data_IF_762392800104
#
_entry.id   IF_762392800104
#
_cell.length_a   1.000
_cell.length_b   1.000
_cell.length_c   1.000
_cell.angle_alpha   90.00
_cell.angle_beta   90.00
_cell.angle_gamma   90.00
#
_symmetry.space_group_name_H-M   'P 1'
#
loop_
_entity.id
_entity.type
_entity.pdbx_description
1 polymer ?
#
# COMPACT_ATOMS: atom_id res chain seq x y z
N UNK A 1 8.20 -32.99 -65.78
CA UNK A 1 7.16 -33.71 -64.51
C UNK A 1 7.90 -33.37 -63.37
N UNK A 2 7.64 -32.57 -62.86
CA UNK A 2 7.17 -32.31 -60.94
C UNK A 2 8.66 -31.64 -60.58
N UNK A 3 8.75 -30.48 -60.61
CA UNK A 3 9.46 -29.35 -59.82
C UNK A 3 8.68 -29.55 -58.65
N UNK A 4 9.23 -29.87 -57.12
CA UNK A 4 9.05 -29.64 -55.98
C UNK A 4 9.02 -28.88 -55.14
N UNK A 5 8.15 -27.94 -54.96
CA UNK A 5 8.31 -26.48 -54.29
C UNK A 5 8.28 -27.02 -52.85
N UNK A 6 9.44 -26.54 -51.61
CA UNK A 6 9.72 -27.10 -50.72
C UNK A 6 8.91 -25.69 -50.28
N UNK A 7 8.57 -25.55 -49.10
CA UNK A 7 7.64 -24.34 -48.46
C UNK A 7 8.31 -24.17 -46.77
N UNK A 8 9.78 -23.56 -47.20
CA UNK A 8 9.84 -22.92 -45.63
C UNK A 8 9.29 -22.66 -44.77
N UNK A 9 8.38 -23.61 -43.75
CA UNK A 9 7.34 -22.56 -42.89
C UNK A 9 8.49 -22.26 -41.64
N UNK A 10 9.31 -20.59 -41.80
CA UNK A 10 10.00 -20.47 -40.23
C UNK A 10 8.96 -19.99 -39.32
N UNK A 11 9.04 -21.20 -38.32
CA UNK A 11 8.65 -20.85 -36.77
C UNK A 11 9.06 -19.45 -36.18
N UNK A 12 8.58 -18.48 -36.33
CA UNK A 12 8.81 -17.31 -35.42
C UNK A 12 8.17 -17.61 -34.21
N UNK A 13 9.47 -18.12 -33.37
CA UNK A 13 9.53 -18.36 -31.64
C UNK A 13 9.96 -16.90 -31.28
N UNK A 14 8.86 -16.09 -31.03
CA UNK A 14 8.36 -15.12 -30.19
C UNK A 14 9.40 -15.29 -28.86
N UNK A 15 10.37 -15.15 -28.42
CA UNK A 15 10.91 -14.97 -26.89
C UNK A 15 10.31 -13.78 -26.79
N UNK A 16 8.80 -13.91 -25.66
CA UNK A 16 8.63 -12.31 -24.90
C UNK A 16 10.01 -12.17 -23.60
N UNK A 17 10.04 -11.50 -24.35
CA UNK A 17 11.88 -11.26 -23.01
C UNK A 17 10.91 -10.65 -21.76
N UNK A 18 10.75 -11.46 -20.94
CA UNK A 18 9.80 -10.69 -19.94
C UNK A 18 10.89 -9.52 -19.70
N UNK A 19 10.85 -8.23 -18.73
CA UNK A 19 10.98 -7.21 -18.70
C UNK A 19 11.40 -7.05 -17.33
N UNK A 20 12.57 -6.98 -17.27
CA UNK A 20 13.71 -7.00 -16.32
C UNK A 20 13.02 -6.17 -14.65
N UNK A 21 12.51 -6.29 -13.85
CA UNK A 21 12.17 -5.91 -12.74
C UNK A 21 13.45 -4.54 -12.56
N UNK A 22 13.17 -3.01 -12.42
CA UNK A 22 13.94 -1.81 -12.14
C UNK A 22 13.55 -1.31 -11.59
N UNK A 23 14.50 -0.85 -11.19
CA UNK A 23 13.61 0.64 -10.40
C UNK A 23 15.18 1.71 -10.51
N UNK A 24 14.48 2.76 -10.04
CA UNK A 24 15.79 4.20 -9.86
C UNK A 24 15.34 4.94 -8.71
N UNK A 25 15.95 4.99 -7.92
CA UNK A 25 15.49 6.08 -6.82
C UNK A 25 16.40 7.24 -6.50
N UNK A 26 15.72 8.50 -6.34
CA UNK A 26 15.92 9.74 -6.61
C UNK A 26 15.87 10.47 -4.63
N UNK A 27 16.46 11.17 -4.40
CA UNK A 27 15.79 11.91 -2.87
C UNK A 27 16.03 13.52 -2.96
N UNK A 28 15.02 13.85 -2.49
CA UNK A 28 16.02 15.68 -1.89
C UNK A 28 15.84 16.08 -0.58
N UNK A 29 16.52 16.40 0.00
CA UNK A 29 16.68 17.19 1.70
C UNK A 29 16.38 18.72 1.56
N UNK A 30 15.16 19.20 1.96
CA UNK A 30 14.67 20.32 1.57
C UNK A 30 14.79 20.95 0.37
N UNK A 31 14.15 20.07 -0.64
CA UNK A 31 14.11 20.58 -2.25
C UNK A 31 15.73 20.71 -3.02
N UNK A 32 16.59 20.05 -1.80
CA UNK A 32 18.16 19.85 -2.45
C UNK A 32 18.28 18.50 -2.51
N UNK A 33 18.71 17.79 -4.34
CA UNK A 33 19.51 16.52 -4.61
C UNK A 33 20.03 15.75 -3.01
N UNK A 34 20.08 14.80 -2.82
CA UNK A 34 20.71 14.09 -2.34
C UNK A 34 21.10 13.10 -2.78
N UNK A 35 22.87 13.07 -2.51
CA UNK A 35 23.60 11.96 -3.64
C UNK A 35 23.49 10.78 -3.34
N UNK A 36 23.41 9.61 -4.84
CA UNK A 36 23.22 8.65 -4.49
C UNK A 36 24.12 7.48 -3.72
N UNK A 37 25.12 7.50 -3.30
CA UNK A 37 25.94 7.16 -2.32
C UNK A 37 24.79 7.34 -0.57
N UNK A 38 23.85 8.30 -0.50
CA UNK A 38 23.32 8.22 0.66
C UNK A 38 21.96 7.76 0.73
N UNK A 39 21.43 7.73 -0.32
CA UNK A 39 20.68 6.45 -0.30
C UNK A 39 20.55 5.30 -0.16
N UNK A 40 19.91 4.80 0.91
CA UNK A 40 19.78 3.66 1.20
C UNK A 40 18.96 2.85 1.21
N UNK A 41 18.76 1.82 0.63
CA UNK A 41 17.65 0.24 0.14
C UNK A 41 17.80 -0.99 0.96
N UNK A 42 17.20 -1.51 1.73
CA UNK A 42 17.27 -2.70 2.37
C UNK A 42 16.12 -3.95 1.88
N UNK A 43 16.39 -4.75 1.19
CA UNK A 43 15.57 -5.62 0.26
C UNK A 43 15.24 -6.37 1.52
N UNK A 44 13.28 -6.01 1.93
CA UNK A 44 12.90 -6.58 2.69
C UNK A 44 12.97 -8.26 2.39
N UNK A 45 13.46 -9.31 2.75
CA UNK A 45 13.47 -10.50 2.70
C UNK A 45 11.94 -11.12 2.81
N UNK A 46 11.03 -11.82 2.23
CA UNK A 46 9.58 -11.79 2.17
C UNK A 46 9.87 -13.67 1.41
N UNK A 47 10.46 -14.45 1.96
CA UNK A 47 10.27 -16.19 1.30
C UNK A 47 8.93 -16.40 1.78
N UNK A 48 8.33 -16.60 0.57
CA UNK A 48 6.61 -16.79 0.39
C UNK A 48 5.61 -15.67 1.36
N UNK A 49 5.17 -14.83 1.37
CA UNK A 49 4.24 -13.82 1.62
C UNK A 49 3.14 -13.51 -0.04
N UNK A 50 2.13 -13.90 0.31
CA UNK A 50 1.25 -13.70 -0.44
C UNK A 50 0.64 -12.39 -0.39
N UNK A 51 0.00 -11.60 -1.61
CA UNK A 51 -1.15 -10.47 -1.10
C UNK A 51 -2.29 -11.03 -0.56
N UNK A 52 -2.01 -11.85 1.00
CA UNK A 52 -2.82 -12.23 1.45
C UNK A 52 -3.49 -11.14 2.08
N UNK A 53 -5.28 -10.93 1.55
CA UNK A 53 -6.27 -10.52 2.26
C UNK A 53 -7.00 -11.58 2.31
N UNK A 54 -6.65 -12.59 3.29
CA UNK A 54 -7.92 -13.59 4.37
C UNK A 54 -9.22 -12.70 4.25
N UNK A 55 -10.00 -12.68 3.01
CA UNK A 55 -11.18 -11.70 3.80
C UNK A 55 -12.11 -13.22 4.56
N UNK A 56 -12.00 -12.50 5.66
CA UNK A 56 -13.37 -12.92 6.38
C UNK A 56 -14.66 -12.27 5.68
N UNK A 57 -15.22 -13.38 5.55
CA UNK A 57 -16.88 -12.97 5.23
C UNK A 57 -17.66 -12.54 6.99
N UNK A 58 -18.69 -11.77 5.85
CA UNK A 58 -19.01 -10.82 7.52
C UNK A 58 -19.76 -11.87 8.27
N UNK A 59 -19.70 -11.60 9.46
CA UNK A 59 -20.41 -12.40 10.34
C UNK A 59 -21.83 -10.94 10.26
N UNK A 60 -23.26 -11.71 10.84
CA UNK A 60 -24.41 -10.32 10.36
C UNK A 60 -24.67 -10.00 12.04
N UNK A 61 -23.42 -8.79 11.97
CA UNK A 61 -23.38 -8.36 13.28
C UNK A 61 -24.57 -7.33 13.62
N UNK A 62 -25.37 -7.11 14.32
CA UNK A 62 -26.39 -6.70 14.86
C UNK A 62 -25.99 -5.03 14.75
N UNK A 63 -25.78 -3.74 14.25
CA UNK A 63 -25.38 -2.51 14.89
C UNK A 63 -26.86 -1.67 16.13
N UNK A 64 -26.08 -1.84 17.39
CA UNK A 64 -26.58 -0.94 17.97
C UNK A 64 -26.21 0.69 17.74
N UNK A 65 -27.45 1.46 17.87
CA UNK A 65 -27.47 2.85 17.20
C UNK A 65 -27.40 3.92 18.25
N UNK A 66 -26.73 4.45 18.29
CA UNK A 66 -26.20 5.78 19.11
C UNK A 66 -26.38 7.14 18.30
N UNK A 67 -27.60 7.92 18.87
CA UNK A 67 -28.63 8.96 17.62
C UNK A 67 -27.55 10.06 17.50
N UNK A 68 -26.86 10.88 16.75
CA UNK A 68 -26.38 11.48 15.92
C UNK A 68 -25.50 11.92 15.05
N UNK A 69 -25.74 12.72 14.24
CA UNK A 69 -25.25 12.85 12.91
C UNK A 69 -25.67 11.57 11.57
N UNK A 70 -26.55 11.66 10.80
CA UNK A 70 -26.39 10.75 9.60
C UNK A 70 -25.32 10.61 8.61
N UNK A 71 -24.51 9.63 9.48
CA UNK A 71 -22.96 8.58 8.54
C UNK A 71 -24.12 7.93 7.51
N UNK A 72 -23.83 8.07 6.22
CA UNK A 72 -23.87 7.62 5.31
C UNK A 72 -23.14 5.72 5.51
N UNK A 73 -23.58 4.96 6.22
CA UNK A 73 -22.96 4.00 6.38
C UNK A 73 -22.45 3.15 5.47
N UNK A 74 -21.18 3.24 5.35
CA UNK A 74 -20.39 2.55 4.23
C UNK A 74 -20.35 1.07 4.41
N UNK A 75 -20.07 -0.02 3.05
CA UNK A 75 -19.98 -0.78 3.43
C UNK A 75 -18.77 -1.48 4.29
N UNK A 76 -18.91 -2.36 5.06
CA UNK A 76 -17.82 -3.03 5.95
C UNK A 76 -17.01 -4.82 5.79
N UNK A 77 -16.18 -4.78 5.56
CA UNK A 77 -15.54 -6.04 5.68
C UNK A 77 -14.83 -6.29 6.70
N UNK A 78 -14.19 -7.87 6.96
CA UNK A 78 -13.04 -8.15 7.62
C UNK A 78 -11.95 -8.55 7.34
N UNK A 79 -10.95 -8.57 7.87
CA UNK A 79 -9.64 -8.92 6.85
C UNK A 79 -8.77 -9.34 8.66
N UNK A 80 -7.77 -10.49 8.49
CA UNK A 80 -7.07 -11.01 9.86
C UNK A 80 -5.90 -9.62 9.38
N UNK A 81 -5.73 -8.84 8.54
CA UNK A 81 -4.22 -7.79 8.45
C UNK A 81 -4.47 -6.48 8.12
N UNK A 82 -5.83 -6.51 6.97
CA UNK A 82 -6.02 -5.12 6.26
C UNK A 82 -7.22 -4.31 7.36
N UNK A 83 -6.64 -3.01 7.62
CA UNK A 83 -7.75 -2.48 8.44
C UNK A 83 -7.95 -0.93 7.74
N UNK A 84 -8.88 -0.10 6.75
CA UNK A 84 -8.83 0.79 6.38
C UNK A 84 -10.30 0.85 5.64
N UNK A 85 -9.66 1.94 3.88
CA UNK A 85 -10.77 2.44 3.46
C UNK A 85 -10.35 1.53 1.98
N UNK A 86 -11.34 1.13 1.19
CA UNK A 86 -10.76 0.47 0.09
C UNK A 86 -12.21 0.81 -0.83
N UNK A 87 -11.77 1.60 -2.02
CA UNK A 87 -12.59 1.82 -3.12
C UNK A 87 -11.51 1.33 -4.21
N UNK A 88 -13.11 0.89 -5.37
CA UNK A 88 -12.78 0.49 -6.45
C UNK A 88 -12.56 1.33 -8.37
N UNK A 89 -12.47 1.31 -8.97
CA UNK A 89 -12.05 1.43 -10.24
C UNK A 89 -12.64 0.16 -11.24
N UNK A 90 -13.32 0.52 -12.48
CA UNK A 90 -13.38 -0.47 -13.33
C UNK A 90 -12.70 -0.50 -14.21
N UNK A 91 -12.58 -1.61 -14.79
CA UNK A 91 -11.23 -2.31 -15.91
C UNK A 91 -11.37 -1.25 -16.99
N UNK A 92 -12.51 -0.41 -17.35
CA UNK A 92 -12.73 0.48 -18.43
C UNK A 92 -12.17 2.16 -17.90
N UNK A 93 -12.18 2.18 -16.81
CA UNK A 93 -11.70 3.36 -16.35
C UNK A 93 -10.65 2.90 -15.09
N UNK A 94 -9.44 2.53 -15.51
CA UNK A 94 -8.37 1.78 -14.73
C UNK A 94 -7.71 2.89 -13.29
N UNK A 95 -7.80 2.83 -12.58
CA UNK A 95 -6.91 3.97 -11.10
C UNK A 95 -5.14 4.57 -12.38
N UNK A 96 -4.88 5.47 -12.23
CA UNK A 96 -4.08 6.54 -13.04
C UNK A 96 -2.90 6.62 -12.07
N UNK A 97 -3.34 6.92 -10.87
CA UNK A 97 -3.04 7.86 -9.43
C UNK A 97 -3.59 7.54 -8.42
N UNK A 98 -3.09 7.33 -7.19
CA UNK A 98 -3.48 7.31 -5.60
C UNK A 98 -2.41 8.63 -5.15
N UNK A 99 -3.11 9.44 -4.20
CA UNK A 99 -2.33 10.24 -3.50
C UNK A 99 -3.13 10.09 -1.71
N UNK A 100 -2.39 10.47 -0.66
CA UNK A 100 -2.66 10.75 0.61
C UNK A 100 -1.47 11.57 1.36
N UNK A 101 -2.25 12.45 2.51
CA UNK A 101 -1.14 12.41 3.56
C UNK A 101 -1.68 11.55 4.83
N UNK A 102 -0.71 11.02 5.32
CA UNK A 102 -1.12 9.91 7.10
C UNK A 102 -0.05 10.84 7.78
N UNK A 103 -0.01 10.55 9.16
CA UNK A 103 0.65 10.47 10.08
C UNK A 103 1.06 9.26 10.59
N UNK A 104 2.75 8.67 10.27
CA UNK A 104 3.18 8.12 11.28
C UNK A 104 2.55 7.75 12.68
N UNK A 105 2.12 6.66 12.95
CA UNK A 105 1.43 6.30 14.27
C UNK A 105 2.47 5.80 15.13
N UNK A 106 2.61 6.64 16.45
CA UNK A 106 3.31 6.54 17.64
C UNK A 106 2.76 5.01 18.26
N UNK A 107 3.14 3.43 18.67
CA UNK A 107 2.94 2.31 19.05
C UNK A 107 3.37 1.66 20.20
N UNK A 108 3.01 1.22 20.93
CA UNK A 108 3.26 0.39 21.87
C UNK A 108 2.69 -1.21 22.36
N UNK A 109 3.48 -2.28 22.92
CA UNK A 109 3.08 -3.21 23.56
C UNK A 109 1.47 -3.20 23.33
N UNK A 110 0.85 -3.77 22.68
CA UNK A 110 -0.14 -4.64 22.51
C UNK A 110 -0.36 -6.01 23.45
N UNK A 111 -0.81 -6.02 24.95
CA UNK A 111 -0.89 -7.25 25.88
C UNK A 111 -1.54 -8.21 24.71
N UNK A 112 -0.78 -9.85 25.18
CA UNK A 112 -1.45 -11.07 24.41
C UNK A 112 -1.14 -11.28 22.99
N UNK A 113 -0.36 -10.22 22.14
CA UNK A 113 0.22 -9.99 20.95
C UNK A 113 1.60 -10.71 21.10
N UNK A 114 1.77 -11.43 19.63
CA UNK A 114 3.27 -12.04 19.77
C UNK A 114 3.99 -11.10 19.10
N UNK A 115 4.97 -11.42 19.66
CA UNK A 115 6.49 -10.49 18.53
C UNK A 115 7.12 -11.30 17.47
N UNK A 116 7.23 -10.26 16.24
CA UNK A 116 7.02 -8.97 16.30
C UNK A 116 6.11 -8.34 16.46
N UNK A 117 5.74 -7.14 17.14
CA UNK A 117 4.52 -6.80 16.76
C UNK A 117 4.87 -5.41 15.97
N UNK A 118 3.87 -5.19 15.08
CA UNK A 118 3.81 -3.80 14.04
C UNK A 118 2.97 -3.10 13.68
N UNK A 119 2.52 -2.30 13.08
CA UNK A 119 1.48 -1.32 12.55
C UNK A 119 1.87 -1.17 11.21
N UNK A 120 1.36 -1.21 10.23
CA UNK A 120 2.40 -0.19 9.04
C UNK A 120 0.94 0.89 8.44
N UNK A 121 1.02 1.86 8.22
CA UNK A 121 0.14 2.71 7.34
C UNK A 121 0.76 2.94 5.86
N UNK A 122 -0.23 2.72 5.37
CA UNK A 122 0.33 2.81 3.70
C UNK A 122 -1.14 3.42 2.68
N UNK A 123 -0.72 3.37 1.70
CA UNK A 123 -1.21 4.06 0.10
C UNK A 123 -1.37 3.21 -0.72
N UNK A 124 -1.89 2.40 -1.77
CA UNK A 124 -1.67 1.34 -2.62
C UNK A 124 -3.01 1.21 -3.95
N UNK A 125 -2.18 1.06 -4.62
CA UNK A 125 -3.02 0.17 -5.85
C UNK A 125 -3.21 -1.06 -6.04
N UNK A 126 -4.82 -1.77 -6.47
CA UNK A 126 -4.82 -3.43 -6.29
C UNK A 126 -4.28 -4.03 -5.37
N UNK A 127 -4.60 -5.66 -5.06
CA UNK A 127 -4.18 -6.44 -3.71
C UNK A 127 -5.29 -7.00 -3.16
N UNK A 128 -6.28 -6.22 -3.32
CA UNK A 128 -7.79 -6.83 -2.69
C UNK A 128 -8.46 -7.45 -3.78
N UNK A 129 -9.20 -6.53 -4.86
CA UNK A 129 -10.01 -7.55 -6.04
C UNK A 129 -8.77 -8.20 -7.34
N UNK A 130 -7.85 -7.19 -7.02
CA UNK A 130 -6.69 -7.53 -8.09
C UNK A 130 -5.84 -8.57 -7.31
N UNK A 131 -5.54 -9.43 -6.77
CA UNK A 131 -4.64 -10.50 -6.14
C UNK A 131 -3.49 -10.56 -6.66
N UNK A 132 -3.26 -10.28 -7.96
CA UNK A 132 -2.04 -10.75 -8.82
C UNK A 132 -0.97 -9.78 -8.75
N UNK A 133 -1.32 -8.74 -8.19
CA UNK A 133 -0.11 -7.42 -8.23
C UNK A 133 -0.54 -6.67 -6.53
N UNK A 134 0.23 -6.12 -6.09
CA UNK A 134 0.05 -4.89 -5.49
C UNK A 134 0.97 -3.51 -4.86
N UNK A 135 0.86 -2.13 -5.71
CA UNK A 135 1.84 -1.60 -5.39
C UNK A 135 1.26 -0.55 -4.33
N UNK A 136 2.44 -0.40 -3.55
CA UNK A 136 2.14 0.29 -1.96
C UNK A 136 3.14 1.23 -1.63
N UNK A 137 3.22 2.21 -0.76
CA UNK A 137 4.32 2.30 0.06
C UNK A 137 3.79 3.13 0.70
N UNK A 138 4.55 2.94 2.29
CA UNK A 138 3.97 3.59 3.37
C UNK A 138 5.19 3.85 4.30
N UNK A 139 5.30 3.60 5.73
CA UNK A 139 5.67 4.03 7.26
C UNK A 139 5.15 2.42 7.81
N UNK A 140 6.04 2.07 8.45
CA UNK A 140 5.87 0.93 9.58
C UNK A 140 6.57 1.27 10.74
N UNK A 141 6.24 0.88 12.12
CA UNK A 141 6.64 0.65 13.40
C UNK A 141 6.55 -0.72 13.45
N UNK A 142 7.75 -1.21 14.20
CA UNK A 142 7.85 -2.25 14.33
C UNK A 142 8.20 -2.40 16.08
N UNK A 143 7.86 -3.38 16.67
CA UNK A 143 8.41 -3.34 18.44
C UNK A 143 9.13 -5.13 18.03
N UNK A 144 10.21 -5.02 18.71
CA UNK A 144 11.39 -6.42 18.31
C UNK A 144 11.37 -7.03 19.74
N UNK A 145 11.01 -8.33 19.78
CA UNK A 145 10.89 -8.93 21.20
C UNK A 145 12.54 -9.06 22.26
N UNK A 146 13.22 -8.74 21.46
CA UNK A 146 14.43 -8.91 22.34
C UNK A 146 15.13 -7.36 23.11
N UNK A 147 14.48 -6.51 22.33
CA UNK A 147 14.82 -5.07 23.36
C UNK A 147 13.62 -4.60 23.99
N UNK A 148 12.17 -4.32 22.82
CA UNK A 148 11.41 -3.78 23.20
C UNK A 148 11.24 -2.13 22.37
N UNK A 149 12.34 -2.01 21.74
CA UNK A 149 12.79 -0.98 21.02
C UNK A 149 11.90 -0.52 19.70
N UNK A 150 11.16 0.41 19.80
CA UNK A 150 10.50 0.70 18.67
C UNK A 150 11.17 0.91 17.16
N UNK A 151 11.03 0.80 16.43
CA UNK A 151 11.98 0.85 15.05
C UNK A 151 11.04 1.28 13.92
N UNK A 152 10.88 2.96 13.35
CA UNK A 152 10.28 3.47 12.85
C UNK A 152 10.77 3.69 11.44
N UNK A 153 10.10 3.27 10.25
CA UNK A 153 10.53 2.38 8.45
C UNK A 153 9.67 3.14 7.91
N UNK A 154 10.38 3.75 6.89
CA UNK A 154 9.63 3.94 5.49
C UNK A 154 9.80 2.91 4.15
N UNK A 155 9.21 2.73 3.84
CA UNK A 155 9.11 1.13 3.18
C UNK A 155 8.13 1.61 1.43
N UNK A 156 9.00 0.71 0.14
CA UNK A 156 7.88 0.70 -0.57
C UNK A 156 8.04 -0.51 -0.99
N UNK A 157 6.81 -1.20 -1.68
CA UNK A 157 6.75 -2.43 -2.33
C UNK A 157 6.11 -2.70 -3.59
N UNK A 158 6.26 -3.59 -4.76
CA UNK A 158 5.40 -4.12 -5.76
C UNK A 158 5.66 -5.96 -5.70
N UNK A 159 4.56 -5.91 -5.29
CA UNK A 159 3.77 -7.57 -5.05
C UNK A 159 4.05 -8.30 -6.39
N UNK A 160 4.57 -9.58 -6.73
CA UNK A 160 5.64 -10.17 -5.62
C UNK A 160 7.02 -9.57 -6.54
N UNK A 161 7.24 -9.01 -7.18
CA UNK A 161 8.54 -8.79 -7.35
C UNK A 161 9.46 -8.06 -6.36
N UNK A 162 9.22 -7.06 -5.28
CA UNK A 162 9.93 -6.71 -4.32
C UNK A 162 9.17 -5.92 -3.47
N UNK A 163 10.02 -5.80 -2.52
CA UNK A 163 9.93 -4.79 -1.22
C UNK A 163 10.65 -4.19 -0.25
N UNK A 164 11.45 -2.85 -0.42
CA UNK A 164 12.56 -2.43 0.00
C UNK A 164 12.05 -1.42 1.16
N UNK A 165 12.90 -1.55 2.34
CA UNK A 165 12.75 -0.50 3.50
C UNK A 165 13.99 0.40 3.14
N UNK A 166 13.30 2.07 2.98
CA UNK A 166 13.90 3.24 2.80
C UNK A 166 15.14 3.78 4.18
N UNK A 167 15.90 3.19 4.03
CA UNK A 167 16.74 2.54 5.40
C UNK A 167 17.44 4.57 5.89
N UNK A 168 17.55 5.14 4.56
CA UNK A 168 18.22 6.41 4.37
C UNK A 168 17.14 7.93 4.91
N UNK A 169 15.55 7.04 5.01
CA UNK A 169 14.40 8.13 5.31
C UNK A 169 14.41 8.24 6.45
N UNK A 170 14.82 9.29 7.18
CA UNK A 170 14.23 9.25 9.16
C UNK A 170 12.57 9.22 8.79
N UNK A 171 12.12 8.28 9.80
CA UNK A 171 10.61 8.10 10.31
C UNK A 171 10.80 8.01 11.79
N UNK A 172 9.75 9.73 12.52
CA UNK A 172 9.57 9.88 13.82
C UNK A 172 8.09 8.99 14.13
N UNK A 173 7.53 9.51 15.39
CA UNK A 173 6.10 9.27 15.62
C UNK A 173 5.45 10.54 15.11
N UNK A 174 4.39 10.43 15.15
CA UNK A 174 3.44 12.29 14.26
C UNK A 174 3.90 12.51 13.49
N UNK A 175 5.13 12.01 12.29
CA UNK A 175 5.61 13.21 11.08
C UNK A 175 4.84 12.46 10.50
N UNK A 176 3.96 13.69 9.61
CA UNK A 176 3.19 13.74 8.36
C UNK A 176 3.93 13.27 7.74
N UNK A 177 3.31 12.43 6.25
CA UNK A 177 3.80 11.88 5.58
C UNK A 177 3.00 12.90 4.18
N UNK A 178 3.49 12.72 3.01
CA UNK A 178 2.74 12.68 1.82
C UNK A 178 3.53 11.38 0.83
N UNK A 179 2.11 10.84 0.08
CA UNK A 179 2.56 9.79 -0.78
C UNK A 179 1.48 9.85 -1.59
N UNK A 180 2.39 9.98 -3.03
CA UNK A 180 1.83 9.71 -4.21
C UNK A 180 2.61 8.89 -5.23
N UNK A 181 1.20 7.72 -5.40
CA UNK A 181 1.82 6.16 -6.59
C UNK A 181 0.65 6.85 -7.65
N UNK A 182 1.95 6.94 -8.72
CA UNK A 182 1.57 7.53 -10.24
C UNK A 182 1.80 6.36 -11.31
N UNK A 183 1.25 5.36 -11.75
CA UNK A 183 1.15 4.33 -12.67
C UNK A 183 1.02 5.30 -14.53
N UNK A 184 2.37 4.74 -15.30
CA UNK A 184 2.47 4.94 -16.41
C UNK A 184 2.24 3.79 -17.09
N UNK A 185 2.21 2.39 -16.64
CA UNK A 185 1.22 1.64 -17.22
C UNK A 185 0.90 0.33 -16.36
N UNK A 186 0.48 -0.54 -16.57
CA UNK A 186 0.32 -2.22 -16.02
C UNK A 186 1.56 -2.45 -15.05
N UNK A 187 2.60 -2.09 -15.81
CA UNK A 187 4.05 -2.12 -15.43
C UNK A 187 4.79 -1.68 -14.70
N UNK A 188 4.45 -0.73 -14.91
CA UNK A 188 5.43 1.31 -14.47
C UNK A 188 4.71 2.03 -13.69
N UNK A 189 5.35 2.30 -12.36
CA UNK A 189 4.93 3.33 -11.97
C UNK A 189 6.25 4.52 -11.22
N UNK A 190 5.58 5.25 -10.91
CA UNK A 190 6.41 6.16 -9.94
C UNK A 190 6.15 6.23 -8.46
N UNK A 191 6.20 6.15 -7.44
CA UNK A 191 5.89 6.32 -5.87
C UNK A 191 7.10 7.91 -5.25
N UNK A 192 6.30 8.90 -4.87
CA UNK A 192 7.02 9.51 -4.11
C UNK A 192 6.07 9.80 -2.61
N UNK A 193 7.27 9.64 -1.94
CA UNK A 193 7.25 9.64 -0.39
C UNK A 193 7.71 10.44 0.13
N UNK A 194 7.13 11.69 0.84
CA UNK A 194 7.87 13.08 1.47
C UNK A 194 7.64 12.96 2.81
N UNK A 195 8.53 13.04 4.10
CA UNK A 195 8.38 13.32 5.46
C UNK A 195 8.11 14.59 5.01
N UNK A 196 7.11 15.34 5.48
CA UNK A 196 6.86 16.80 5.44
C UNK A 196 7.83 17.68 6.68
N UNK A 197 7.74 16.91 8.02
CA UNK A 197 8.20 17.31 9.02
C UNK A 197 9.96 17.73 8.99
N UNK A 198 10.41 16.34 8.34
CA UNK A 198 11.46 16.25 8.13
C UNK A 198 12.12 16.74 6.74
N UNK A 199 11.64 17.09 5.73
CA UNK A 199 12.01 17.73 4.50
C UNK A 199 12.64 16.70 3.51
N UNK A 200 12.13 15.31 3.88
CA UNK A 200 13.05 14.29 3.16
C UNK A 200 12.13 14.47 1.85
N UNK A 201 12.03 13.85 0.57
CA UNK A 201 11.64 13.28 -0.33
C UNK A 201 11.97 12.46 -1.38
N UNK A 202 11.63 11.32 -0.87
CA UNK A 202 12.02 10.21 -2.01
C UNK A 202 11.22 9.62 -3.25
N UNK A 203 11.52 9.37 -4.78
CA UNK A 203 11.13 9.17 -6.05
C UNK A 203 11.64 8.07 -5.97
N UNK A 204 10.67 6.95 -6.41
CA UNK A 204 10.92 6.07 -6.93
C UNK A 204 10.46 5.25 -8.28
N UNK A 205 10.88 5.65 -9.30
CA UNK A 205 10.46 4.90 -10.16
C UNK A 205 10.78 3.39 -10.81
N UNK A 206 10.02 2.57 -11.14
CA UNK A 206 10.07 1.39 -11.47
C UNK A 206 9.33 1.23 -12.59
N UNK A 207 10.09 -0.14 -13.37
CA UNK A 207 9.72 -0.76 -14.76
C UNK A 207 9.62 -2.33 -14.40
N UNK A 208 8.90 -2.82 -15.32
CA UNK A 208 8.60 -4.59 -15.10
C UNK A 208 7.95 -4.81 -13.93
N UNK A 209 7.35 -4.25 -13.03
CA UNK A 209 6.58 -4.57 -12.19
C UNK A 209 5.20 -5.61 -12.89
N UNK A 210 4.66 -6.81 -11.86
CA UNK A 210 3.90 -7.62 -11.97
C UNK A 210 2.64 -6.51 -12.19
N UNK A 211 1.86 -7.41 -13.12
CA UNK A 211 0.78 -6.41 -13.99
C UNK A 211 0.01 -5.79 -13.11
N UNK A 212 -1.00 -4.84 -12.68
CA UNK A 212 -1.76 -4.17 -12.14
C UNK A 212 -2.53 -4.30 -13.45
N UNK A 213 -4.08 -4.35 -12.39
CA UNK A 213 -5.15 -4.20 -12.66
C UNK A 213 -5.59 -2.66 -12.46
N UNK A 214 -5.06 -1.90 -12.08
CA UNK A 214 -5.22 -0.75 -11.38
C UNK A 214 -6.92 -0.91 -11.35
N UNK A 215 -7.40 -0.94 -10.17
CA UNK A 215 -8.81 -1.39 -10.25
C UNK A 215 -8.92 -1.29 -8.17
N UNK A 216 -8.08 -1.07 -7.55
CA UNK A 216 -8.21 -1.08 -6.32
C UNK A 216 -7.16 0.12 -5.46
N UNK A 217 -7.84 1.05 -4.86
CA UNK A 217 -7.59 2.44 -4.24
C UNK A 217 -7.52 1.87 -2.76
N UNK A 218 -6.12 1.77 -2.13
CA UNK A 218 -6.43 1.58 -1.04
C UNK A 218 -5.69 2.35 0.31
N UNK A 219 -6.11 2.81 1.34
CA UNK A 219 -5.51 3.87 2.42
C UNK A 219 -5.75 2.75 3.17
N UNK A 220 -4.16 2.28 4.12
CA UNK A 220 -4.63 0.46 4.97
C UNK A 220 -3.61 1.42 5.80
N UNK A 221 -3.82 0.66 7.55
CA UNK A 221 -3.40 0.01 8.24
C UNK A 221 -3.40 -1.12 8.35
N UNK A 222 -2.27 -1.98 8.58
CA UNK A 222 -1.64 -3.19 8.24
C UNK A 222 -1.06 -3.79 9.71
N UNK A 223 -1.33 -4.94 9.60
CA UNK A 223 -0.44 -5.75 10.59
C UNK A 223 0.27 -6.71 9.86
N UNK A 224 1.29 -6.41 9.56
CA UNK A 224 2.38 -6.80 8.24
C UNK A 224 2.58 -8.54 8.65
N UNK A 225 3.15 -9.18 7.63
CA UNK A 225 3.59 -10.29 7.55
C UNK A 225 4.95 -9.91 7.82
N UNK A 226 5.68 -10.61 8.40
CA UNK A 226 7.46 -11.40 8.92
C UNK A 226 7.60 -13.09 8.46
N UNK A 227 8.23 -13.45 8.02
CA UNK A 227 8.79 -14.59 7.46
C UNK A 227 7.55 -14.79 7.30
N UNK A 228 7.12 -16.17 7.82
CA UNK A 228 5.84 -17.25 7.02
C UNK A 228 4.66 -16.79 7.73
N UNK A 229 4.84 -15.45 9.03
CA UNK A 229 2.78 -15.11 10.23
C UNK A 229 2.85 -13.66 9.68
N UNK A 230 1.94 -13.24 10.81
CA UNK A 230 1.10 -11.81 10.32
C UNK A 230 2.14 -11.92 11.46
N UNK A 231 2.77 -10.63 12.03
CA UNK A 231 3.43 -9.84 13.20
C UNK A 231 2.44 -9.04 14.59
N UNK A 232 2.32 -9.65 15.29
CA UNK A 232 1.43 -9.49 16.54
C UNK A 232 0.45 -7.88 16.11
N UNK A 233 -0.46 -7.56 16.15
CA UNK A 233 -0.84 -6.26 15.90
C UNK A 233 -0.30 -5.32 17.16
N UNK A 234 0.55 -4.23 16.89
CA UNK A 234 0.86 -2.87 18.49
C UNK A 234 -0.63 -2.53 18.80
N UNK A 235 -0.46 -2.03 19.84
CA UNK A 235 -1.46 -0.44 20.11
C UNK A 235 -0.56 0.54 19.46
N UNK A 236 -1.60 1.50 18.32
CA UNK A 236 -0.97 2.45 18.07
C UNK A 236 -2.06 3.72 18.35
N UNK A 237 -1.48 4.87 17.94
CA UNK A 237 -2.42 6.23 18.00
C UNK A 237 -3.26 6.45 16.20
N UNK A 238 -4.32 6.16 16.98
CA UNK A 238 -5.65 6.72 15.72
C UNK A 238 -4.15 6.90 14.01
N UNK A 239 -5.06 6.46 12.89
CA UNK A 239 -4.01 7.00 11.81
C UNK A 239 -4.94 7.70 10.75
N UNK A 240 -5.02 9.12 10.01
CA UNK A 240 -5.90 9.61 9.92
C UNK A 240 -5.31 9.52 7.92
N UNK A 241 -6.28 9.05 7.12
CA UNK A 241 -5.58 9.88 5.81
C UNK A 241 -5.91 10.58 5.27
N UNK A 242 -5.66 11.75 4.48
CA UNK A 242 -6.13 13.21 4.58
C UNK A 242 -5.98 13.18 3.17
N UNK A 243 -6.67 14.02 2.34
CA UNK A 243 -6.94 14.61 0.76
C UNK A 243 -6.38 12.83 0.12
N UNK A 244 -7.26 12.19 0.85
CA UNK A 244 -7.33 10.17 -0.17
C UNK A 244 -8.33 10.60 -1.25
N UNK A 245 -7.35 10.49 -2.19
CA UNK A 245 -8.04 10.44 -3.35
C UNK A 245 -7.40 9.34 -4.40
N UNK A 246 -8.19 8.81 -5.53
CA UNK A 246 -7.28 8.67 -6.72
C UNK A 246 -8.43 7.95 -8.06
N UNK A 247 -6.88 9.06 -9.05
CA UNK A 247 -7.58 9.70 -10.11
C UNK A 247 -7.64 8.54 -11.11
N UNK A 248 -7.83 8.07 -12.06
CA UNK A 248 -8.23 7.48 -13.34
C UNK A 248 -7.88 8.07 -14.49
N UNK A 249 -7.82 7.30 -15.24
CA UNK A 249 -7.03 7.17 -16.64
C UNK A 249 -7.59 7.78 -17.76
N UNK A 250 -9.32 7.80 -17.57
CA UNK A 250 -9.97 8.43 -18.91
C UNK A 250 -10.48 9.77 -17.84
N UNK A 251 -11.15 9.71 -16.82
CA UNK A 251 -11.84 10.81 -15.91
C UNK A 251 -12.40 10.83 -15.01
N UNK A 252 -12.41 11.28 -13.64
CA UNK A 252 -12.71 11.27 -12.22
C UNK A 252 -12.12 11.07 -11.22
N UNK A 253 -12.47 10.88 -10.13
CA UNK A 253 -11.65 10.48 -8.95
C UNK A 253 -12.68 9.24 -7.76
N UNK A 254 -11.88 8.18 -7.51
CA UNK A 254 -12.83 7.80 -6.30
C UNK A 254 -11.61 8.57 -4.72
N UNK A 255 -12.33 8.44 -4.17
CA UNK A 255 -11.97 8.74 -3.08
C UNK A 255 -12.24 7.86 -1.69
N UNK A 256 -12.20 8.16 -0.17
CA UNK A 256 -12.54 7.66 0.91
C UNK A 256 -13.97 7.73 1.07
N UNK A 257 -14.62 8.29 0.39
CA UNK A 257 -16.00 8.23 0.25
C UNK A 257 -16.76 6.89 -0.18
N UNK A 258 -17.90 6.60 0.42
CA UNK A 258 -18.24 5.09 -0.27
C UNK A 258 -17.55 4.17 -0.25
N UNK A 259 -16.60 4.30 0.07
CA UNK A 259 -15.39 2.99 0.13
C UNK A 259 -15.75 2.03 1.23
N UNK A 260 -15.61 0.75 0.76
CA UNK A 260 -15.49 -0.27 2.00
C UNK A 260 -14.67 -0.25 2.71
N UNK A 261 -15.46 -0.15 4.61
CA UNK A 261 -14.36 -0.14 5.14
C UNK A 261 -13.86 -1.24 6.02
N UNK A 262 -12.55 -2.02 6.01
CA UNK A 262 -12.04 -3.30 6.33
C UNK A 262 -11.32 -2.39 7.60
N UNK A 263 -11.78 -4.02 8.37
CA UNK A 263 -11.99 -4.22 10.03
C UNK A 263 -11.10 -5.53 10.01
N UNK A 264 -9.72 -5.11 10.96
CA UNK A 264 -9.28 -6.11 11.73
C UNK A 264 -10.43 -6.81 12.99
N UNK A 265 -11.25 -7.65 13.19
CA UNK A 265 -11.93 -7.58 14.10
C UNK A 265 -11.27 -7.49 15.71
N UNK A 266 -11.75 -6.80 17.12
CA UNK A 266 -11.12 -6.83 17.70
C UNK A 266 -9.69 -5.93 18.03
N UNK A 267 -9.32 -5.70 17.02
CA UNK A 267 -7.65 -4.86 16.54
C UNK A 267 -8.00 -4.09 16.08
N UNK A 268 -8.21 -3.60 14.86
CA UNK A 268 -8.86 -2.04 14.03
C UNK A 268 -10.31 -1.87 13.72
N UNK A 269 -10.56 -0.78 13.53
CA UNK A 269 -11.89 -0.22 13.27
C UNK A 269 -11.72 1.02 12.36
N UNK A 270 -11.86 0.69 11.21
CA UNK A 270 -12.10 2.32 10.09
C UNK A 270 -13.13 2.37 9.70
N UNK A 271 -13.24 3.87 9.47
CA UNK A 271 -14.31 4.54 9.00
C UNK A 271 -14.06 5.83 8.07
N UNK A 272 -15.21 6.33 7.46
CA UNK A 272 -14.86 7.38 6.74
C UNK A 272 -15.32 8.64 7.96
N UNK A 273 -14.43 9.78 7.89
CA UNK A 273 -14.95 10.76 8.72
C UNK A 273 -14.99 12.11 7.84
N UNK A 274 -16.24 12.55 8.00
CA UNK A 274 -16.63 13.91 7.16
C UNK A 274 -16.64 14.36 6.04
N UNK A 275 -17.58 15.06 5.48
CA UNK A 275 -17.79 14.91 3.92
C UNK A 275 -17.60 16.52 3.15
N UNK A 276 -16.28 17.01 4.23
CA UNK A 276 -16.12 18.59 3.51
C UNK A 276 -14.31 18.21 2.90
N UNK A 277 -13.85 17.51 3.28
CA UNK A 277 -12.64 17.47 3.07
C UNK A 277 -11.68 16.24 2.83
N UNK A 278 -12.61 14.96 2.25
CA UNK A 278 -11.63 13.68 2.32
C UNK A 278 -10.73 13.14 3.39
N UNK A 279 -11.81 13.06 4.48
CA UNK A 279 -11.10 12.38 5.47
C UNK A 279 -11.04 10.82 5.97
N UNK A 280 -10.25 9.89 6.10
CA UNK A 280 -10.23 8.54 6.65
C UNK A 280 -9.82 8.37 7.69
N UNK A 281 -10.05 7.55 8.58
CA UNK A 281 -9.77 7.13 10.18
C UNK A 281 -9.52 5.74 10.20
N UNK A 282 -8.75 5.15 10.88
CA UNK A 282 -8.78 3.94 11.32
C UNK A 282 -7.96 3.93 12.66
N UNK A 283 -8.82 3.38 13.78
CA UNK A 283 -8.60 2.87 15.25
C UNK A 283 -8.35 1.52 15.65
#
# INVERSE_FOLDING_TARGET
MKLLSTFLLSACLASQAVAEFTFKVEATFKGKPVPQSEIKLVAIDRKQSPASTTKLLPDKAKAEADPAVKKRANPTATSANWCGSINHATTLNQIKLIHTYFQHPTCTIRSGQSYPQAVAAWAGIDGDSWTSALLQSGTVCKIDNSTGIVRNEAWWQWLPNGAYTISSMPVAANDWFELTINTTSSTAAKITLANLNQGYTYAITISGGQALGRIDADWVVERPMYGSGLAGFATFTDVWFQDAYATRVTSGSVGILGATQWQIPSLCASSEYDNANEVSWSL
#
